data_IF_661473246977
#
_entry.id   IF_661473246977
#
_cell.length_a   1.000
_cell.length_b   1.000
_cell.length_c   1.000
_cell.angle_alpha   90.00
_cell.angle_beta   90.00
_cell.angle_gamma   90.00
#
_symmetry.space_group_name_H-M   'P 1'
#
loop_
_entity.id
_entity.type
_entity.pdbx_description
1 polymer ?
#
# COMPACT_ATOMS: atom_id res chain seq x y z
N UNK A 1 11.76 12.42 59.19
CA UNK A 1 11.08 13.37 58.76
C UNK A 1 10.51 13.16 56.83
N UNK A 2 10.15 12.41 55.98
CA UNK A 2 8.59 12.81 56.13
C UNK A 2 8.05 14.41 55.68
N UNK A 3 7.99 14.38 54.54
CA UNK A 3 7.63 15.34 54.04
C UNK A 3 6.53 14.74 52.77
N UNK A 4 5.40 14.82 53.74
CA UNK A 4 4.20 14.72 52.36
C UNK A 4 3.80 16.00 51.59
N UNK A 5 3.37 15.54 50.32
CA UNK A 5 3.29 16.70 49.21
C UNK A 5 1.89 16.09 48.35
N UNK A 6 0.78 16.38 48.50
CA UNK A 6 -0.10 15.97 48.23
C UNK A 6 0.12 16.82 46.95
N UNK A 7 -0.23 16.64 45.21
CA UNK A 7 -0.63 17.13 43.91
C UNK A 7 -1.92 16.55 43.54
N UNK A 8 -2.93 17.45 43.38
CA UNK A 8 -3.99 16.47 42.85
C UNK A 8 -3.90 16.26 41.61
N UNK A 9 -5.05 15.12 41.00
CA UNK A 9 -4.92 15.35 39.77
C UNK A 9 -5.65 16.05 39.22
N UNK A 10 -5.07 16.70 37.97
CA UNK A 10 -5.40 17.45 36.95
C UNK A 10 -6.52 16.68 35.95
N UNK A 11 -8.01 16.95 35.61
CA UNK A 11 -8.69 16.49 34.94
C UNK A 11 -8.71 16.93 33.86
N UNK A 12 -8.02 15.76 32.45
CA UNK A 12 -8.55 16.04 31.25
C UNK A 12 -9.43 15.11 30.76
N UNK A 13 -10.46 15.98 30.40
CA UNK A 13 -11.61 15.24 29.49
C UNK A 13 -11.50 15.21 28.17
N UNK A 14 -11.55 14.22 27.38
CA UNK A 14 -12.25 13.72 26.23
C UNK A 14 -12.66 12.30 26.00
N UNK A 15 -13.80 12.45 25.60
CA UNK A 15 -14.51 11.15 25.27
C UNK A 15 -14.22 11.64 23.97
N UNK A 16 -14.19 10.18 23.31
CA UNK A 16 -14.92 10.01 22.42
C UNK A 16 -13.65 8.70 21.49
N UNK A 17 -14.41 7.58 21.81
CA UNK A 17 -14.33 6.14 21.50
C UNK A 17 -15.16 6.66 19.93
N UNK A 18 -13.98 6.89 19.01
CA UNK A 18 -14.77 6.46 17.84
C UNK A 18 -14.25 4.91 17.29
N UNK A 19 -15.69 4.10 17.70
CA UNK A 19 -15.85 3.11 17.49
C UNK A 19 -15.10 2.76 16.24
N UNK A 20 -13.94 2.42 15.70
CA UNK A 20 -13.75 2.83 14.40
C UNK A 20 -14.14 0.97 13.69
N UNK A 21 -15.42 1.16 12.97
CA UNK A 21 -15.80 -0.01 12.37
C UNK A 21 -15.16 -0.56 11.20
N UNK A 22 -14.06 -1.56 11.53
CA UNK A 22 -12.99 -2.09 10.94
C UNK A 22 -14.13 -3.11 9.48
N UNK A 23 -14.70 -1.97 8.72
CA UNK A 23 -15.92 -2.92 7.56
C UNK A 23 -15.70 -2.77 6.29
N UNK A 24 -15.03 -3.63 5.75
CA UNK A 24 -14.75 -3.52 4.43
C UNK A 24 -14.10 -2.76 3.73
N UNK A 25 -13.27 -1.84 3.24
CA UNK A 25 -12.74 -1.24 2.11
C UNK A 25 -13.15 -2.60 0.84
N UNK A 26 -14.11 -2.92 1.04
CA UNK A 26 -14.17 -3.52 -0.71
C UNK A 26 -14.35 -2.77 -2.02
N UNK A 27 -13.39 -2.81 -2.30
CA UNK A 27 -13.23 -2.02 -4.24
C UNK A 27 -12.58 -0.67 -4.54
N UNK A 28 -12.29 0.05 -3.13
CA UNK A 28 -11.41 0.90 -3.33
C UNK A 28 -9.95 0.81 -3.73
N UNK A 29 -9.25 1.13 -4.52
CA UNK A 29 -8.10 0.67 -4.81
C UNK A 29 -7.26 2.40 -4.90
N UNK A 30 -6.12 2.09 -4.49
CA UNK A 30 -5.18 3.61 -3.91
C UNK A 30 -5.38 4.33 -5.42
N UNK A 31 -5.53 5.94 -5.21
CA UNK A 31 -5.54 6.76 -6.16
C UNK A 31 -4.21 6.67 -7.04
N UNK A 32 -3.35 6.30 -6.91
CA UNK A 32 -1.95 6.14 -7.58
C UNK A 32 -2.07 4.64 -8.94
N UNK A 33 -3.45 3.50 -8.76
CA UNK A 33 -3.90 2.51 -9.64
C UNK A 33 -4.29 2.98 -9.76
N UNK A 34 -5.42 4.29 -10.28
CA UNK A 34 -6.45 4.82 -11.29
C UNK A 34 -6.44 4.59 -12.44
N UNK A 35 -5.28 4.85 -13.21
CA UNK A 35 -4.80 4.37 -14.62
C UNK A 35 -4.75 3.01 -14.91
N UNK A 36 -3.75 2.04 -13.68
CA UNK A 36 -4.10 0.76 -13.66
C UNK A 36 -5.05 0.54 -13.76
N UNK A 37 -6.24 0.47 -12.79
CA UNK A 37 -7.07 -0.60 -12.97
C UNK A 37 -8.02 0.13 -14.01
N UNK A 38 -8.30 1.61 -14.33
CA UNK A 38 -9.22 2.37 -15.86
C UNK A 38 -8.49 0.90 -17.00
N UNK A 39 -7.54 0.53 -17.54
CA UNK A 39 -6.93 0.11 -18.28
C UNK A 39 -7.33 -1.57 -18.23
N UNK A 40 -6.85 -1.93 -16.90
CA UNK A 40 -6.97 -3.49 -16.49
C UNK A 40 -8.91 -3.99 -16.72
N UNK A 41 -9.48 -2.92 -16.28
CA UNK A 41 -11.44 -2.70 -16.09
C UNK A 41 -10.99 -3.03 -17.67
N UNK A 42 -10.73 -1.94 -19.17
CA UNK A 42 -10.81 -2.35 -20.06
C UNK A 42 -10.42 -3.77 -20.93
N UNK A 43 -9.10 -4.31 -20.31
CA UNK A 43 -8.86 -5.39 -21.28
C UNK A 43 -8.99 -6.03 -20.79
N UNK A 44 -9.49 -6.71 -18.67
CA UNK A 44 -10.37 -7.78 -18.15
C UNK A 44 -11.25 -7.51 -17.47
N UNK A 45 -12.07 -7.35 -18.18
CA UNK A 45 -13.45 -6.46 -17.17
C UNK A 45 -13.81 -7.61 -15.91
N UNK A 46 -13.56 -8.73 -16.03
CA UNK A 46 -13.52 -9.79 -14.51
C UNK A 46 -12.61 -10.06 -13.82
N UNK A 47 -11.54 -9.03 -14.01
CA UNK A 47 -10.68 -9.39 -12.76
C UNK A 47 -10.40 -9.27 -11.63
N UNK A 48 -10.05 -9.36 -10.81
CA UNK A 48 -10.14 -9.12 -9.25
C UNK A 48 -8.96 -8.16 -9.15
N UNK A 49 -9.03 -6.80 -8.44
CA UNK A 49 -8.26 -5.77 -8.29
C UNK A 49 -7.34 -6.03 -6.89
N UNK A 50 -8.08 -7.29 -5.80
CA UNK A 50 -7.67 -7.20 -4.37
C UNK A 50 -6.22 -7.68 -4.96
N UNK A 51 -5.70 -8.23 -5.31
CA UNK A 51 -4.26 -9.12 -5.40
C UNK A 51 -3.14 -7.85 -5.83
N UNK A 52 -3.48 -6.86 -6.97
CA UNK A 52 -3.14 -5.83 -7.31
C UNK A 52 -3.10 -4.58 -6.29
N UNK A 53 -4.01 -4.50 -5.72
CA UNK A 53 -4.22 -3.17 -4.54
C UNK A 53 -2.93 -3.55 -2.95
N UNK A 54 -3.25 -4.96 -3.21
CA UNK A 54 -1.82 -6.03 -1.86
C UNK A 54 -0.33 -5.37 -3.08
N UNK A 55 -0.42 -5.52 -4.02
CA UNK A 55 1.05 -5.54 -4.52
C UNK A 55 1.61 -4.14 -4.08
N UNK A 56 0.15 -2.87 -4.58
CA UNK A 56 1.22 -1.76 -4.05
C UNK A 56 1.25 -1.41 -2.70
N UNK A 57 0.12 -1.68 -1.63
CA UNK A 57 0.43 -1.52 -0.38
C UNK A 57 1.92 -1.94 -0.05
N UNK A 58 2.44 -3.32 0.01
CA UNK A 58 3.36 -3.98 0.29
C UNK A 58 4.70 -2.87 -0.54
N UNK A 59 4.55 -2.72 -2.14
CA UNK A 59 5.61 -2.00 -2.42
C UNK A 59 5.87 -0.27 -1.80
N UNK A 60 4.62 0.14 -1.57
CA UNK A 60 4.82 1.25 -0.97
C UNK A 60 5.61 1.34 0.21
N UNK A 61 5.58 0.78 0.72
CA UNK A 61 5.61 0.17 2.19
C UNK A 61 6.97 0.11 2.88
N UNK A 62 7.50 -1.14 1.74
CA UNK A 62 8.69 -1.31 1.70
C UNK A 62 9.90 -0.52 1.03
N UNK A 63 9.25 0.31 -0.32
CA UNK A 63 10.03 1.70 -0.69
C UNK A 63 9.71 2.62 0.46
N UNK A 64 9.34 2.71 1.51
CA UNK A 64 9.04 4.09 2.36
C UNK A 64 10.74 5.09 2.54
N UNK A 65 10.26 6.27 1.93
CA UNK A 65 11.71 6.70 2.52
C UNK A 65 12.33 6.90 1.09
N UNK A 66 12.82 5.86 0.24
CA UNK A 66 13.63 5.58 -0.88
C UNK A 66 13.11 6.92 -2.07
N UNK A 67 14.12 7.59 -2.76
CA UNK A 67 13.51 8.12 -3.86
C UNK A 67 14.33 8.07 -4.91
N UNK A 68 13.77 8.46 -6.26
CA UNK A 68 14.17 7.96 -7.56
C UNK A 68 15.36 9.35 -7.51
N UNK A 69 16.52 8.97 -8.85
CA UNK A 69 16.89 9.78 -8.92
C UNK A 69 16.35 11.54 -9.49
N UNK A 70 15.24 11.62 -9.63
CA UNK A 70 14.19 12.57 -10.12
C UNK A 70 13.97 13.06 -8.90
N UNK A 71 14.07 12.33 -7.95
CA UNK A 71 13.62 13.32 -6.62
C UNK A 71 12.11 12.84 -6.06
N UNK A 72 11.56 12.17 -6.93
CA UNK A 72 10.07 11.75 -6.85
C UNK A 72 10.44 10.41 -5.92
N UNK A 73 9.12 9.91 -5.10
CA UNK A 73 8.62 9.04 -4.61
C UNK A 73 9.00 7.54 -4.90
N UNK A 74 9.74 6.46 -4.42
CA UNK A 74 10.41 5.32 -5.23
C UNK A 74 9.22 4.94 -5.73
N UNK A 75 8.01 4.59 -5.19
CA UNK A 75 6.76 4.14 -5.32
C UNK A 75 6.39 4.60 -6.99
N UNK A 76 6.79 5.65 -7.22
CA UNK A 76 6.30 6.30 -8.75
C UNK A 76 6.85 5.56 -9.95
N UNK A 77 7.96 4.65 -9.62
CA UNK A 77 8.64 3.76 -10.31
C UNK A 77 8.09 2.45 -10.72
N UNK A 78 7.80 1.39 -9.87
CA UNK A 78 6.82 0.33 -10.23
C UNK A 78 5.45 0.78 -10.52
N UNK A 79 4.86 1.91 -10.50
CA UNK A 79 3.51 1.93 -11.06
C UNK A 79 3.53 2.70 -12.12
N UNK A 80 4.40 3.40 -12.01
CA UNK A 80 4.85 3.90 -13.89
C UNK A 80 5.07 2.60 -14.94
N UNK A 81 5.77 1.32 -14.43
CA UNK A 81 5.74 0.51 -15.21
C UNK A 81 4.44 -0.51 -15.25
N UNK A 82 3.62 -0.16 -14.08
CA UNK A 82 2.57 -0.98 -14.16
C UNK A 82 1.49 -0.10 -15.23
N UNK A 83 1.51 0.32 -15.09
CA UNK A 83 0.71 1.07 -16.12
C UNK A 83 0.88 1.04 -17.36
N UNK A 84 2.10 0.96 -17.82
CA UNK A 84 2.29 0.71 -19.18
C UNK A 84 2.17 -1.07 -19.59
N UNK A 85 2.20 -1.63 -18.88
CA UNK A 85 1.91 -3.08 -18.86
C UNK A 85 0.70 -3.39 -18.94
N UNK A 86 -0.73 -2.46 -17.94
CA UNK A 86 -2.14 -2.70 -17.95
C UNK A 86 -2.47 -1.89 -19.44
N UNK A 87 -1.72 -0.94 -19.94
CA UNK A 87 -2.56 -0.57 -21.12
C UNK A 87 -1.99 -1.46 -22.53
N UNK A 88 -0.95 -2.40 -22.25
CA UNK A 88 -0.71 -3.18 -23.20
C UNK A 88 -1.53 -4.35 -23.23
N UNK A 89 -2.66 -4.79 -21.99
CA UNK A 89 -3.48 -5.60 -21.84
C UNK A 89 -3.16 -6.59 -20.80
N UNK A 90 -1.58 -6.32 -20.20
CA UNK A 90 -1.28 -7.32 -19.39
C UNK A 90 -2.16 -8.19 -18.41
N UNK A 91 -2.45 -9.37 -17.74
CA UNK A 91 -3.56 -9.72 -16.98
C UNK A 91 -2.46 -9.48 -15.37
N UNK A 92 -3.72 -9.56 -14.20
CA UNK A 92 -3.38 -9.11 -12.98
C UNK A 92 -1.89 -10.09 -12.27
N UNK A 93 -1.98 -11.17 -12.77
CA UNK A 93 -0.61 -11.52 -12.06
C UNK A 93 0.94 -11.07 -12.27
N UNK A 94 0.69 -10.20 -13.73
CA UNK A 94 1.87 -9.65 -14.46
C UNK A 94 1.85 -8.35 -14.00
N UNK A 95 0.91 -8.06 -13.82
CA UNK A 95 0.70 -6.40 -13.35
C UNK A 95 1.56 -6.47 -11.50
N UNK A 96 0.86 -7.77 -10.88
CA UNK A 96 1.26 -7.47 -9.69
C UNK A 96 2.85 -7.84 -9.64
N UNK A 97 4.07 -8.97 -10.22
CA UNK A 97 4.95 -9.22 -10.25
C UNK A 97 5.71 -7.89 -10.93
N UNK A 98 4.85 -7.01 -11.52
CA UNK A 98 5.16 -5.56 -12.01
C UNK A 98 5.44 -4.38 -11.07
N UNK A 99 4.95 -4.55 -10.43
CA UNK A 99 4.69 -3.47 -8.96
C UNK A 99 5.17 -3.82 -7.93
N UNK A 100 5.92 -5.46 -7.79
CA UNK A 100 6.91 -6.02 -6.76
C UNK A 100 8.27 -6.23 -6.85
N UNK A 101 8.21 -5.84 -8.70
CA UNK A 101 9.55 -6.25 -9.43
C UNK A 101 10.88 -6.30 -8.64
N UNK A 102 11.36 -4.87 -8.24
CA UNK A 102 12.00 -4.10 -7.70
C UNK A 102 12.13 -4.24 -6.32
N UNK A 103 11.01 -4.89 -5.56
CA UNK A 103 10.65 -5.37 -3.78
C UNK A 103 11.27 -5.94 -3.55
N UNK A 104 11.68 -6.94 -3.99
CA UNK A 104 12.60 -7.92 -3.60
C UNK A 104 14.35 -7.57 -4.17
N UNK A 105 14.22 -7.11 -4.35
CA UNK A 105 15.59 -6.76 -4.76
C UNK A 105 16.43 -5.82 -4.40
N UNK A 106 15.69 -4.61 -4.11
CA UNK A 106 15.69 -3.45 -3.29
C UNK A 106 15.46 -2.97 -1.56
N UNK A 107 14.51 -4.34 -1.10
CA UNK A 107 14.04 -3.82 0.02
C UNK A 107 14.30 -5.29 1.10
N UNK A 108 13.89 -4.83 2.10
CA UNK A 108 13.77 -6.18 3.23
C UNK A 108 12.79 -6.98 2.90
N UNK A 109 11.72 -6.97 1.82
CA UNK A 109 10.41 -7.81 1.68
C UNK A 109 11.37 -9.17 0.86
N UNK A 110 11.28 -10.50 1.35
CA UNK A 110 11.59 -11.92 0.81
C UNK A 110 11.29 -12.26 -0.10
N UNK A 111 11.71 -12.72 -0.88
CA UNK A 111 10.94 -13.90 -1.97
C UNK A 111 10.06 -15.38 -1.18
N UNK A 112 10.50 -15.36 0.37
CA UNK A 112 9.85 -16.15 1.25
C UNK A 112 8.46 -15.61 1.37
N UNK A 113 8.78 -14.55 2.08
CA UNK A 113 6.97 -13.34 2.15
C UNK A 113 6.32 -13.43 0.85
N UNK A 114 7.05 -13.16 -0.37
CA UNK A 114 6.46 -13.18 -1.66
C UNK A 114 5.34 -14.63 -1.67
N UNK A 115 6.33 -15.85 -1.46
CA UNK A 115 5.49 -16.66 -1.71
C UNK A 115 4.50 -17.26 -0.62
N UNK A 116 4.22 -16.99 0.51
CA UNK A 116 3.37 -16.91 1.40
C UNK A 116 2.04 -15.87 1.22
N UNK A 117 2.26 -14.95 0.26
CA UNK A 117 1.44 -13.64 0.44
C UNK A 117 0.53 -13.97 -0.95
N UNK A 118 1.00 -14.71 -1.84
CA UNK A 118 0.36 -14.40 -3.16
C UNK A 118 0.81 -16.10 -3.85
#
# INVERSE_FOLDING_TARGET
MAEDSVVAPVAESSSRLTRLTRRGRLGVTSPELEGVSRSLREHHPKADQRDLQLAFDIAEVSHRGQMRKSGEAYITHPVEVTEILADLGMPVPVLVAALLHDTVEDTSYSLEELRETF
#
